data_IF_568395177236
#
_entry.id   IF_568395177236
#
_cell.length_a   1.000
_cell.length_b   1.000
_cell.length_c   1.000
_cell.angle_alpha   90.00
_cell.angle_beta   90.00
_cell.angle_gamma   90.00
#
_symmetry.space_group_name_H-M   'P 1'
#
loop_
_entity.id
_entity.type
_entity.pdbx_description
1 polymer ?
#
# COMPACT_ATOMS: atom_id res chain seq x y z
N UNK A 1 30.60 -19.55 19.15
CA UNK A 1 31.53 -18.78 19.62
C UNK A 1 31.57 -17.36 18.51
N UNK A 2 31.65 -17.21 17.12
CA UNK A 2 31.29 -16.51 16.02
C UNK A 2 30.82 -15.64 16.33
N UNK A 3 29.12 -15.82 16.58
CA UNK A 3 28.27 -15.04 17.27
C UNK A 3 28.86 -13.91 18.32
N UNK A 4 29.28 -14.38 19.46
CA UNK A 4 29.57 -12.95 20.73
C UNK A 4 30.73 -12.47 19.57
N UNK A 5 32.16 -12.64 19.17
CA UNK A 5 32.80 -12.05 18.37
C UNK A 5 31.82 -10.85 17.58
N UNK A 6 31.09 -11.11 16.58
CA UNK A 6 30.44 -10.48 15.53
C UNK A 6 29.77 -9.11 16.33
N UNK A 7 28.96 -9.30 17.96
CA UNK A 7 28.66 -9.14 18.16
C UNK A 7 29.32 -7.62 19.19
N UNK A 8 30.55 -8.16 19.53
CA UNK A 8 31.89 -7.38 20.70
C UNK A 8 32.43 -6.57 19.23
N UNK A 9 32.58 -6.79 18.04
CA UNK A 9 33.11 -6.48 16.47
C UNK A 9 32.09 -4.96 16.51
N UNK A 10 31.01 -5.37 16.41
CA UNK A 10 29.69 -4.15 16.33
C UNK A 10 29.94 -2.90 17.07
N UNK A 11 30.10 -3.61 18.45
CA UNK A 11 30.09 -2.55 19.59
C UNK A 11 31.42 -1.85 19.40
N UNK A 12 32.45 -2.13 19.05
CA UNK A 12 33.88 -1.35 19.27
C UNK A 12 33.74 -0.49 18.09
N UNK A 13 33.08 -1.12 16.97
CA UNK A 13 33.15 -0.23 15.85
C UNK A 13 31.98 0.85 16.15
N UNK A 14 30.87 0.53 16.75
CA UNK A 14 30.11 1.63 17.25
C UNK A 14 31.00 2.66 18.36
N UNK A 15 31.51 2.24 19.25
CA UNK A 15 32.08 2.82 20.38
C UNK A 15 33.07 3.63 19.94
N UNK A 16 33.50 3.24 18.36
CA UNK A 16 35.04 4.09 17.75
C UNK A 16 34.12 5.29 17.30
N UNK A 17 33.05 4.98 16.07
CA UNK A 17 32.11 6.18 15.47
C UNK A 17 31.57 7.23 16.79
N UNK A 18 31.23 6.50 17.65
CA UNK A 18 30.47 7.34 19.10
C UNK A 18 31.68 8.35 19.43
N UNK A 19 33.04 8.21 19.67
CA UNK A 19 34.27 8.42 20.20
C UNK A 19 34.57 9.92 19.17
N UNK A 20 35.04 8.88 17.90
CA UNK A 20 35.28 10.48 16.82
C UNK A 20 34.08 11.21 16.87
N UNK A 21 32.68 10.91 16.65
CA UNK A 21 31.79 12.03 16.98
C UNK A 21 31.86 12.91 17.80
N UNK A 22 32.09 12.53 19.01
CA UNK A 22 32.45 13.66 20.20
C UNK A 22 33.62 14.27 20.54
N UNK A 23 35.05 13.71 19.92
CA UNK A 23 36.11 14.43 19.27
C UNK A 23 35.55 15.25 18.01
N UNK A 24 34.97 15.06 16.99
CA UNK A 24 34.67 15.61 16.18
C UNK A 24 34.09 17.09 16.73
N UNK A 25 32.90 16.79 17.74
CA UNK A 25 32.21 18.49 18.04
C UNK A 25 33.17 19.41 18.05
N UNK A 26 34.79 19.32 19.15
CA UNK A 26 35.47 20.50 19.13
C UNK A 26 36.29 20.84 17.38
N UNK A 27 35.47 19.76 16.34
CA UNK A 27 36.31 20.37 15.06
C UNK A 27 35.20 20.90 14.48
N UNK A 28 36.29 21.46 12.79
CA UNK A 28 34.92 22.34 12.27
C UNK A 28 33.97 21.21 11.54
N UNK A 29 33.85 20.33 11.45
CA UNK A 29 32.96 19.35 10.51
C UNK A 29 32.05 19.04 11.71
N UNK A 30 32.46 19.19 13.29
CA UNK A 30 30.99 18.69 14.42
C UNK A 30 30.37 20.15 13.98
N UNK A 31 30.95 21.43 14.17
CA UNK A 31 30.20 22.59 14.11
C UNK A 31 29.74 22.34 13.17
N UNK A 32 29.84 21.86 12.00
CA UNK A 32 28.69 21.79 10.70
C UNK A 32 27.69 21.17 10.90
N UNK A 33 28.19 20.16 11.62
CA UNK A 33 26.47 19.43 11.54
C UNK A 33 25.18 19.60 12.55
N UNK A 34 26.41 20.02 13.63
CA UNK A 34 25.10 21.08 14.35
C UNK A 34 24.98 22.16 13.44
N UNK A 35 25.47 23.06 12.76
CA UNK A 35 25.10 23.78 11.93
C UNK A 35 23.92 23.96 11.31
N UNK A 36 23.98 22.45 10.07
CA UNK A 36 22.98 21.53 10.02
C UNK A 36 21.26 21.51 10.50
N UNK A 37 21.95 21.09 11.60
CA UNK A 37 20.65 20.29 12.07
C UNK A 37 19.70 21.70 13.06
N UNK A 38 20.43 22.60 12.92
CA UNK A 38 20.15 23.72 13.35
C UNK A 38 19.14 24.56 12.20
N UNK A 39 19.93 24.93 11.17
CA UNK A 39 19.35 25.09 9.76
C UNK A 39 18.07 24.13 9.58
N UNK A 40 18.10 22.96 9.91
CA UNK A 40 17.03 22.22 9.26
C UNK A 40 15.94 22.17 10.03
N UNK A 41 16.06 22.45 11.47
CA UNK A 41 14.97 22.84 12.04
C UNK A 41 14.24 24.31 11.83
N UNK A 42 15.10 25.36 11.65
CA UNK A 42 14.66 26.79 11.88
C UNK A 42 13.89 26.21 10.01
N UNK A 43 14.48 25.88 8.80
CA UNK A 43 13.68 25.56 7.75
C UNK A 43 12.46 24.62 8.02
N UNK A 44 12.47 23.53 8.93
CA UNK A 44 11.48 22.72 9.02
C UNK A 44 10.24 23.50 9.65
N UNK A 45 10.66 24.83 10.71
CA UNK A 45 9.48 25.34 11.53
C UNK A 45 9.15 26.39 10.34
N UNK A 46 10.23 27.21 9.55
CA UNK A 46 9.30 27.83 8.95
C UNK A 46 8.58 27.29 7.50
N UNK A 47 8.83 26.05 6.82
CA UNK A 47 8.46 25.41 6.13
C UNK A 47 6.61 25.06 6.58
N UNK A 48 7.04 24.26 7.90
CA UNK A 48 5.85 24.08 8.51
C UNK A 48 4.78 25.44 8.57
N UNK A 49 5.11 26.02 8.84
CA UNK A 49 4.44 27.45 9.40
C UNK A 49 3.85 27.99 7.89
N UNK A 50 4.77 27.92 6.71
CA UNK A 50 4.17 28.44 5.47
C UNK A 50 2.63 27.40 4.74
N UNK A 51 3.06 25.89 5.25
CA UNK A 51 2.38 25.26 4.87
C UNK A 51 0.73 24.47 5.43
N UNK A 52 0.95 24.80 6.30
CA UNK A 52 0.05 24.12 7.73
C UNK A 52 -1.27 25.34 7.13
N UNK A 53 -1.11 26.61 6.95
CA UNK A 53 -2.55 27.57 6.76
C UNK A 53 -2.72 27.13 5.11
N UNK A 54 -2.38 27.00 4.17
CA UNK A 54 -2.48 26.45 3.53
C UNK A 54 -3.72 25.24 2.98
N UNK A 55 -2.87 24.24 3.76
CA UNK A 55 -3.17 22.85 3.85
C UNK A 55 -4.99 22.55 4.62
N UNK A 56 -4.79 23.86 5.74
CA UNK A 56 -6.18 23.62 6.60
C UNK A 56 -7.01 24.15 6.10
N UNK A 57 -6.87 25.12 5.08
CA UNK A 57 -7.73 25.24 3.87
C UNK A 57 -8.10 24.86 3.27
N UNK A 58 -7.17 23.62 2.49
CA UNK A 58 -7.68 23.38 1.62
C UNK A 58 -8.12 21.99 2.23
N UNK A 59 -8.06 21.30 3.19
CA UNK A 59 -8.66 20.48 4.21
C UNK A 59 -9.98 20.92 4.39
N UNK A 60 -10.35 22.21 4.96
CA UNK A 60 -11.76 22.37 5.20
C UNK A 60 -12.55 22.92 4.13
N UNK A 61 -11.84 22.84 2.46
CA UNK A 61 -12.42 22.68 1.37
C UNK A 61 -12.82 21.38 0.68
N UNK A 62 -12.62 20.35 1.69
CA UNK A 62 -13.09 19.40 0.71
C UNK A 62 -14.20 18.64 2.02
N UNK A 63 -15.30 18.06 1.49
CA UNK A 63 -16.12 17.45 1.99
C UNK A 63 -15.64 15.75 1.80
N UNK A 64 -14.89 15.65 3.34
CA UNK A 64 -14.62 14.35 3.60
C UNK A 64 -14.97 13.80 4.69
N UNK A 65 -14.94 12.57 5.10
CA UNK A 65 -15.59 11.78 6.24
C UNK A 65 -14.94 12.41 7.44
N UNK A 66 -14.92 12.70 8.30
CA UNK A 66 -14.91 12.58 10.02
C UNK A 66 -13.55 12.30 10.53
N UNK A 67 -13.61 11.14 10.18
CA UNK A 67 -12.44 9.90 10.31
C UNK A 67 -11.38 10.63 9.43
N UNK A 68 -11.09 10.78 8.13
CA UNK A 68 -10.24 11.00 7.49
C UNK A 68 -9.59 12.68 7.72
N UNK A 69 -10.67 13.65 8.09
CA UNK A 69 -10.37 14.86 8.53
C UNK A 69 -9.81 14.95 9.34
N UNK A 70 -9.65 13.97 10.56
CA UNK A 70 -9.29 13.99 11.90
C UNK A 70 -7.69 13.81 11.45
N UNK A 71 -7.30 12.79 10.40
CA UNK A 71 -6.44 11.78 10.52
C UNK A 71 -5.39 13.24 9.60
N UNK A 72 -6.11 14.03 8.84
CA UNK A 72 -4.99 14.77 7.83
C UNK A 72 -4.82 16.17 9.26
N UNK A 73 -5.68 16.32 9.98
CA UNK A 73 -5.30 16.88 11.02
C UNK A 73 -3.95 16.53 12.24
N UNK A 74 -4.19 15.19 12.39
CA UNK A 74 -3.15 14.35 13.08
C UNK A 74 -1.87 14.69 12.13
N UNK A 75 -1.58 14.72 10.85
CA UNK A 75 -0.79 14.79 10.08
C UNK A 75 0.02 16.35 9.83
N UNK A 76 -1.16 17.38 9.64
CA UNK A 76 -1.07 18.83 9.88
C UNK A 76 -0.22 18.94 10.99
N UNK A 77 -0.93 18.60 12.36
CA UNK A 77 0.04 18.90 13.79
C UNK A 77 1.46 18.22 13.96
N UNK A 78 2.00 17.42 12.93
CA UNK A 78 3.27 17.22 12.63
C UNK A 78 4.06 17.55 11.64
N UNK A 79 3.73 18.49 10.89
CA UNK A 79 4.29 18.70 9.55
C UNK A 79 5.63 19.24 10.52
N UNK A 80 5.84 19.89 11.13
CA UNK A 80 7.49 20.75 12.04
C UNK A 80 8.06 19.17 12.05
N UNK A 81 7.76 18.46 12.35
CA UNK A 81 8.53 17.07 12.62
C UNK A 81 8.84 16.36 11.22
N UNK A 82 7.51 16.11 10.59
CA UNK A 82 7.46 15.46 9.19
C UNK A 82 8.74 16.19 8.36
N UNK A 83 8.77 17.88 8.04
CA UNK A 83 9.81 18.39 7.38
C UNK A 83 11.60 18.42 7.61
N UNK A 84 11.54 18.44 8.96
CA UNK A 84 12.51 17.91 9.93
C UNK A 84 13.00 16.92 9.77
N UNK A 85 12.22 15.53 9.83
CA UNK A 85 12.71 14.12 9.76
C UNK A 85 13.40 14.24 8.24
N UNK A 86 13.26 14.84 6.91
CA UNK A 86 12.70 15.06 5.41
C UNK A 86 14.07 15.55 4.87
N UNK A 87 14.31 17.10 6.26
CA UNK A 87 15.29 17.61 5.78
C UNK A 87 16.99 16.74 6.04
N UNK A 88 16.67 16.12 7.57
CA UNK A 88 17.90 15.31 8.06
C UNK A 88 18.03 14.08 7.17
N UNK A 89 17.23 13.58 7.01
CA UNK A 89 17.44 13.18 5.58
C UNK A 89 18.89 13.39 4.78
N UNK A 90 17.91 14.46 4.16
CA UNK A 90 18.18 14.52 2.89
C UNK A 90 20.28 15.38 3.21
N UNK A 91 20.37 16.02 4.22
CA UNK A 91 21.70 15.99 4.86
C UNK A 91 22.16 14.93 4.82
N UNK A 92 21.86 13.81 5.75
CA UNK A 92 22.24 12.69 5.77
C UNK A 92 22.97 12.38 4.34
N UNK A 93 21.96 12.48 3.14
CA UNK A 93 22.50 11.62 1.77
C UNK A 93 23.80 12.49 0.95
N UNK A 94 23.50 13.80 1.32
CA UNK A 94 24.13 14.84 1.01
C UNK A 94 25.52 15.29 1.28
N UNK A 95 25.73 14.64 2.86
CA UNK A 95 26.92 14.54 3.69
C UNK A 95 27.82 13.24 2.88
N UNK A 96 26.89 12.37 2.61
CA UNK A 96 27.62 11.25 2.80
C UNK A 96 27.87 10.65 1.21
N UNK A 97 27.32 11.57 0.33
CA UNK A 97 27.72 11.85 -0.96
C UNK A 97 29.29 13.02 -1.37
N UNK A 98 29.05 13.80 -0.58
CA UNK A 98 30.60 14.80 -0.23
C UNK A 98 31.47 14.42 0.67
N UNK A 99 31.45 14.28 1.76
CA UNK A 99 31.88 13.68 2.59
C UNK A 99 32.58 12.49 3.12
N UNK A 100 33.53 12.47 4.24
CA UNK A 100 33.77 10.79 4.57
C UNK A 100 33.06 10.52 5.28
N UNK A 101 32.29 8.85 5.34
CA UNK A 101 30.94 8.67 6.42
C UNK A 101 30.82 9.03 7.47
N UNK A 102 32.11 8.71 8.71
CA UNK A 102 32.00 8.77 9.79
C UNK A 102 32.17 10.78 10.19
N UNK A 103 31.10 11.42 9.38
CA UNK A 103 30.93 12.87 9.44
C UNK A 103 29.64 13.06 9.44
N UNK A 104 29.00 11.97 9.67
CA UNK A 104 27.40 11.61 9.56
C UNK A 104 26.45 11.63 10.62
N UNK A 105 27.51 10.69 11.35
CA UNK A 105 27.08 10.13 12.72
C UNK A 105 25.94 11.06 13.38
N UNK A 106 26.16 12.00 14.16
CA UNK A 106 24.99 13.00 14.20
C UNK A 106 23.83 12.89 13.72
N UNK A 107 23.57 13.38 12.35
CA UNK A 107 22.63 13.48 11.71
C UNK A 107 22.04 11.95 11.85
N UNK A 108 22.81 11.16 11.83
CA UNK A 108 22.08 9.74 11.37
C UNK A 108 21.09 9.24 13.11
N UNK A 109 21.76 9.32 14.02
CA UNK A 109 20.86 9.43 15.66
C UNK A 109 20.02 10.44 15.49
N UNK A 110 20.07 11.52 15.10
CA UNK A 110 19.10 12.79 15.10
C UNK A 110 17.89 12.33 14.45
N UNK A 111 18.46 11.61 13.08
CA UNK A 111 17.41 11.13 11.99
C UNK A 111 16.96 10.00 12.17
N UNK A 112 17.43 9.11 13.00
CA UNK A 112 16.67 7.68 13.15
C UNK A 112 15.91 7.79 14.47
N UNK A 113 16.64 8.91 15.49
CA UNK A 113 15.50 9.23 16.85
C UNK A 113 14.03 10.49 16.31
N UNK A 114 14.07 10.90 15.42
CA UNK A 114 13.07 12.27 15.07
C UNK A 114 12.19 11.11 14.01
N UNK A 115 12.89 10.39 12.93
CA UNK A 115 11.92 9.11 12.05
C UNK A 115 10.95 8.40 13.28
N UNK A 116 11.86 7.73 14.49
CA UNK A 116 10.65 6.67 15.28
C UNK A 116 10.14 7.33 16.21
N UNK A 117 10.32 8.76 16.72
CA UNK A 117 9.29 9.44 17.06
C UNK A 117 8.31 9.94 16.12
N UNK A 118 8.39 10.26 15.08
CA UNK A 118 7.32 10.77 13.89
C UNK A 118 6.73 8.78 13.54
N UNK A 119 6.91 7.76 13.55
CA UNK A 119 6.32 6.93 13.45
C UNK A 119 5.38 6.37 14.24
N UNK A 120 5.97 6.95 15.96
CA UNK A 120 4.94 6.52 16.78
C UNK A 120 4.05 7.83 17.26
N UNK A 121 4.64 8.72 16.71
CA UNK A 121 3.54 9.99 17.23
C UNK A 121 2.38 10.06 16.03
N UNK A 122 2.74 9.13 14.63
CA UNK A 122 1.28 8.91 13.97
C UNK A 122 0.26 6.90 14.34
N UNK A 123 1.34 6.58 14.69
CA UNK A 123 0.61 5.09 14.67
C UNK A 123 -0.04 4.89 16.10
N UNK A 124 0.61 5.76 17.27
CA UNK A 124 -0.21 5.90 18.58
C UNK A 124 -1.49 6.15 18.46
N UNK A 125 -2.20 7.21 17.01
CA UNK A 125 -3.01 7.64 17.02
C UNK A 125 -3.94 6.65 15.94
N UNK A 126 -3.36 6.29 14.85
CA UNK A 126 -4.35 5.15 14.22
C UNK A 126 -4.14 4.18 14.25
N UNK A 127 -3.09 3.34 15.25
CA UNK A 127 -4.11 2.14 15.46
C UNK A 127 -4.86 2.28 17.19
N UNK A 128 -6.22 1.69 16.98
CA UNK A 128 -6.85 1.69 17.67
C UNK A 128 -6.29 0.82 19.39
N UNK A 129 -5.70 -0.08 19.06
CA UNK A 129 -5.56 -1.37 20.18
C UNK A 129 -3.99 -0.61 20.49
N UNK A 130 -4.44 -0.33 22.16
CA UNK A 130 -3.11 -0.01 22.82
C UNK A 130 -1.76 -0.98 22.89
N UNK A 131 -2.23 -2.57 22.54
CA UNK A 131 -1.28 -3.23 22.68
C UNK A 131 -0.18 -2.85 21.19
N UNK A 132 -1.55 -3.21 20.25
CA UNK A 132 -0.65 -3.09 18.88
C UNK A 132 0.26 -1.59 18.59
N UNK A 133 -0.52 -0.62 19.25
CA UNK A 133 0.69 0.80 19.25
C UNK A 133 1.84 0.45 19.99
N UNK A 134 1.68 -0.35 20.87
CA UNK A 134 3.25 -0.39 22.14
C UNK A 134 4.01 -1.22 21.38
N UNK A 135 3.54 -2.10 20.59
CA UNK A 135 4.09 -3.17 20.04
C UNK A 135 4.74 -2.19 18.52
N UNK A 136 4.58 -1.54 18.15
CA UNK A 136 5.24 -0.46 16.92
C UNK A 136 5.61 0.38 17.70
N UNK A 137 5.31 0.48 18.81
CA UNK A 137 6.47 1.65 19.41
C UNK A 137 7.90 1.10 19.86
N UNK A 138 7.87 -0.36 20.49
CA UNK A 138 8.75 -1.44 20.63
C UNK A 138 9.69 -1.50 19.78
N UNK A 139 8.93 -1.54 18.39
CA UNK A 139 10.03 -2.32 17.60
C UNK A 139 10.29 -0.95 16.64
N UNK A 140 10.08 0.51 16.54
CA UNK A 140 10.68 1.38 16.26
C UNK A 140 11.72 1.47 17.24
N UNK A 141 11.45 1.31 18.47
CA UNK A 141 12.71 1.59 19.29
C UNK A 141 14.07 0.52 19.35
N UNK A 142 13.30 -0.46 18.97
CA UNK A 142 14.41 -1.89 18.45
C UNK A 142 14.94 -1.26 17.25
N UNK A 143 14.24 -0.92 16.44
CA UNK A 143 15.04 -0.35 14.84
C UNK A 143 16.05 0.23 14.69
N UNK A 144 15.52 1.43 15.97
CA UNK A 144 16.48 2.54 15.66
C UNK A 144 17.65 2.09 16.94
N UNK A 145 17.55 1.69 17.67
CA UNK A 145 18.34 0.97 18.47
C UNK A 145 19.70 0.05 17.97
N UNK A 146 19.27 -0.67 17.21
CA UNK A 146 20.19 -1.57 16.12
C UNK A 146 20.62 -0.93 15.05
N UNK A 147 19.98 0.10 14.08
CA UNK A 147 20.38 0.83 13.59
C UNK A 147 21.50 2.04 14.09
N UNK A 148 21.48 2.57 15.21
CA UNK A 148 22.48 3.46 15.96
C UNK A 148 23.65 2.65 16.27
N UNK A 149 23.54 1.75 17.16
CA UNK A 149 24.06 0.83 17.05
C UNK A 149 25.44 0.18 15.80
N UNK A 150 24.92 0.39 14.82
CA UNK A 150 24.98 -0.58 14.01
C UNK A 150 24.92 -2.49 14.06
N UNK A 151 24.27 -2.54 14.64
CA UNK A 151 23.82 -3.94 15.38
C UNK A 151 22.62 -4.97 13.83
N UNK A 152 22.26 -3.56 13.07
CA UNK A 152 21.60 -4.29 12.30
C UNK A 152 22.07 -5.64 11.17
N UNK A 153 23.12 -5.85 11.31
CA UNK A 153 23.72 -6.79 10.51
C UNK A 153 23.81 -7.93 11.67
N UNK A 154 24.05 -8.23 12.59
CA UNK A 154 24.16 -9.26 13.62
C UNK A 154 22.71 -9.62 13.65
N UNK A 155 21.62 -8.70 14.43
CA UNK A 155 20.50 -9.08 14.61
C UNK A 155 20.10 -9.65 13.52
N UNK A 156 20.17 -9.34 12.08
CA UNK A 156 20.09 -9.83 10.81
C UNK A 156 20.53 -11.45 10.76
N UNK A 157 21.51 -11.89 10.84
CA UNK A 157 21.77 -13.10 11.04
C UNK A 157 21.65 -13.94 12.05
N UNK A 158 21.58 -13.27 13.79
CA UNK A 158 20.97 -14.15 14.53
C UNK A 158 19.46 -14.46 14.55
N UNK A 159 18.85 -13.46 13.85
CA UNK A 159 17.11 -14.33 12.99
C UNK A 159 17.32 -14.91 12.25
N UNK A 160 18.24 -15.49 11.18
CA UNK A 160 18.25 -16.17 10.04
C UNK A 160 18.68 -17.29 10.37
N UNK A 161 19.87 -17.34 11.32
CA UNK A 161 20.28 -18.48 12.36
C UNK A 161 19.11 -19.26 12.91
N UNK A 162 18.25 -18.44 13.20
CA UNK A 162 17.25 -19.07 14.53
C UNK A 162 15.91 -19.38 13.60
N UNK A 163 15.86 -20.91 12.66
CA UNK A 163 15.65 -21.41 11.94
C UNK A 163 15.15 -22.94 12.21
N UNK A 164 13.92 -23.53 11.66
CA UNK A 164 13.65 -24.83 11.68
C UNK A 164 12.54 -25.18 10.55
N UNK A 165 13.87 -26.21 10.24
CA UNK A 165 13.68 -26.87 9.28
C UNK A 165 12.46 -27.85 9.14
N UNK A 166 11.48 -27.91 8.37
CA UNK A 166 10.58 -28.89 7.66
C UNK A 166 9.68 -29.33 6.56
N UNK A 167 10.56 -30.85 6.55
CA UNK A 167 10.81 -31.41 4.72
C UNK A 167 11.75 -30.22 4.60
N UNK A 168 11.86 -30.01 2.85
CA UNK A 168 12.81 -29.37 2.24
C UNK A 168 12.66 -27.71 2.48
N UNK A 169 11.28 -26.94 3.68
CA UNK A 169 11.39 -25.69 3.71
C UNK A 169 12.34 -25.47 5.09
N UNK A 170 12.95 -24.39 5.19
CA UNK A 170 14.18 -23.83 6.22
C UNK A 170 13.21 -22.32 6.59
N UNK A 171 12.39 -22.35 7.75
CA UNK A 171 11.68 -20.90 8.44
C UNK A 171 12.32 -20.68 9.35
N UNK A 172 13.58 -19.36 8.87
CA UNK A 172 13.83 -18.59 9.63
C UNK A 172 12.80 -17.54 10.29
N UNK A 173 13.21 -17.28 11.42
CA UNK A 173 12.84 -16.24 12.11
C UNK A 173 13.18 -15.12 11.74
N UNK A 174 13.58 -14.71 10.80
CA UNK A 174 14.02 -13.88 9.98
C UNK A 174 13.24 -13.33 8.49
N UNK A 175 12.66 -15.05 8.29
CA UNK A 175 11.56 -15.41 7.65
C UNK A 175 10.29 -14.80 7.42
N UNK A 176 9.77 -15.38 9.17
CA UNK A 176 8.73 -14.80 9.66
C UNK A 176 8.62 -13.82 9.47
N UNK A 177 9.05 -12.76 10.10
CA UNK A 177 8.86 -11.31 10.34
C UNK A 177 8.83 -10.26 8.82
N UNK A 178 9.95 -10.96 7.98
CA UNK A 178 10.03 -10.41 7.02
C UNK A 178 8.67 -10.69 5.80
N UNK A 179 8.18 -11.86 6.03
CA UNK A 179 6.79 -12.29 5.61
C UNK A 179 5.80 -11.38 6.51
N UNK A 180 5.49 -11.55 7.73
CA UNK A 180 4.50 -10.77 8.75
C UNK A 180 4.40 -9.38 8.17
N UNK A 181 5.93 -8.21 7.72
CA UNK A 181 5.82 -7.09 7.80
C UNK A 181 5.45 -7.03 6.09
N UNK A 182 5.97 -7.43 5.27
CA UNK A 182 5.61 -7.45 3.86
C UNK A 182 4.42 -7.78 3.49
N UNK A 183 3.21 -8.83 4.68
CA UNK A 183 2.31 -9.07 3.95
C UNK A 183 1.51 -8.35 4.32
N UNK A 184 1.51 -7.38 5.69
CA UNK A 184 0.30 -6.16 6.09
C UNK A 184 1.08 -5.25 5.64
N UNK A 185 1.56 -4.75 5.18
CA UNK A 185 1.94 -3.49 4.44
C UNK A 185 1.03 -3.86 2.58
N UNK A 186 1.15 -5.05 2.30
CA UNK A 186 0.50 -5.32 0.93
C UNK A 186 -1.10 -5.29 1.32
N UNK A 187 -1.39 -5.98 2.14
CA UNK A 187 -2.91 -5.76 2.44
C UNK A 187 -3.40 -4.60 2.94
N UNK A 188 -2.71 -3.86 3.62
CA UNK A 188 -2.69 -2.45 4.01
C UNK A 188 -3.26 -1.76 3.38
N UNK A 189 -2.00 -2.04 1.81
CA UNK A 189 -2.34 -1.13 0.59
C UNK A 189 -3.45 -2.03 -0.42
N UNK A 190 -3.97 -2.66 -0.22
CA UNK A 190 -4.94 -3.67 -0.86
C UNK A 190 -6.51 -3.27 -0.44
N UNK A 191 -6.73 -3.17 1.06
CA UNK A 191 -7.39 -2.94 1.85
C UNK A 191 -7.59 -1.08 1.49
N UNK A 192 -6.37 -0.14 1.28
CA UNK A 192 -6.55 0.76 0.75
C UNK A 192 -7.29 1.12 -0.74
N UNK A 193 -6.52 0.96 -1.52
CA UNK A 193 -6.68 0.44 -2.75
C UNK A 193 -8.11 0.52 -3.07
N UNK A 194 -8.32 -1.04 -2.57
CA UNK A 194 -9.77 -1.63 -2.57
C UNK A 194 -11.04 -0.59 -1.99
N UNK A 195 -10.70 0.16 -1.23
CA UNK A 195 -12.17 1.16 -0.42
C UNK A 195 -11.74 2.63 -1.82
N UNK A 196 -10.65 2.79 -2.34
CA UNK A 196 -10.52 3.47 -3.28
C UNK A 196 -11.73 3.55 -4.22
N UNK A 197 -11.47 2.15 -5.07
CA UNK A 197 -12.08 1.73 -6.46
C UNK A 197 -13.63 1.01 -6.01
N UNK A 198 -13.66 0.63 -4.79
CA UNK A 198 -15.14 0.82 -4.55
C UNK A 198 -15.77 2.27 -4.57
N UNK A 199 -15.81 2.90 -4.12
CA UNK A 199 -15.90 4.59 -3.87
C UNK A 199 -16.59 4.84 -5.35
N UNK A 200 -15.20 4.58 -6.43
CA UNK A 200 -15.46 5.10 -7.67
C UNK A 200 -16.09 3.88 -8.49
N UNK A 201 -16.37 2.90 -8.46
CA UNK A 201 -17.48 2.16 -9.03
C UNK A 201 -19.02 2.23 -7.92
N UNK A 202 -19.12 2.71 -6.64
CA UNK A 202 -20.42 3.08 -6.41
C UNK A 202 -20.54 4.49 -7.12
N UNK A 203 -20.09 5.43 -7.54
CA UNK A 203 -20.51 6.44 -8.18
C UNK A 203 -20.72 6.69 -9.54
N UNK A 204 -20.45 5.42 -10.52
CA UNK A 204 -20.93 4.81 -11.95
C UNK A 204 -22.37 4.65 -11.66
N UNK A 205 -23.16 5.76 -12.42
CA UNK A 205 -24.53 5.85 -12.52
C UNK A 205 -25.35 4.82 -13.96
N UNK A 206 -24.26 4.27 -14.69
CA UNK A 206 -25.16 3.84 -15.60
C UNK A 206 -25.56 2.51 -15.13
N UNK A 207 -24.61 2.14 -13.71
CA UNK A 207 -24.33 0.54 -13.43
C UNK A 207 -25.73 0.67 -12.11
N UNK A 208 -26.34 -0.45 -12.33
CA UNK A 208 -27.68 -0.59 -11.42
C UNK A 208 -26.90 -1.41 -9.48
N UNK A 209 -27.62 -0.97 -9.01
CA UNK A 209 -26.76 -0.90 -7.00
C UNK A 209 -26.03 -2.47 -7.10
N UNK A 210 -26.68 -3.10 -7.73
CA UNK A 210 -26.17 -4.82 -7.48
C UNK A 210 -25.06 -4.99 -7.96
N UNK A 211 -25.04 -4.12 -9.63
CA UNK A 211 -23.70 -4.33 -10.03
C UNK A 211 -22.88 -3.76 -9.67
N UNK A 212 -22.97 -2.38 -9.25
CA UNK A 212 -22.15 -2.14 -7.81
C UNK A 212 -21.37 -2.06 -7.25
N UNK A 213 -22.43 -3.07 -6.32
CA UNK A 213 -21.70 -3.93 -5.15
C UNK A 213 -21.06 -5.23 -5.41
N UNK A 214 -21.61 -5.50 -6.45
CA UNK A 214 -20.61 -6.65 -7.13
C UNK A 214 -19.57 -6.52 -7.49
N UNK A 215 -18.89 -5.54 -8.99
CA UNK A 215 -18.37 -5.62 -9.41
C UNK A 215 -17.31 -4.64 -8.14
N UNK A 216 -17.59 -4.42 -7.08
CA UNK A 216 -16.44 -3.63 -5.63
C UNK A 216 -16.19 -4.88 -5.13
N UNK A 217 -17.05 -6.21 -4.95
CA UNK A 217 -16.73 -6.77 -4.12
C UNK A 217 -15.55 -7.78 -5.35
N UNK A 218 -15.60 -8.00 -6.68
CA UNK A 218 -14.55 -8.45 -7.70
C UNK A 218 -13.16 -7.72 -7.54
N UNK A 219 -13.73 -6.28 -7.28
CA UNK A 219 -11.96 -5.82 -7.29
C UNK A 219 -11.28 -6.04 -6.26
N UNK A 220 -12.00 -6.06 -4.60
CA UNK A 220 -11.56 -6.21 -3.77
C UNK A 220 -11.10 -7.68 -2.98
N UNK A 221 -11.63 -8.76 -3.90
CA UNK A 221 -10.97 -10.26 -3.56
C UNK A 221 -10.03 -10.39 -4.44
N UNK A 222 -9.65 -9.63 -5.83
CA UNK A 222 -9.04 -9.36 -6.68
C UNK A 222 -7.56 -8.91 -6.17
N UNK A 223 -7.64 -7.59 -5.67
CA UNK A 223 -6.81 -6.92 -4.74
C UNK A 223 -5.84 -7.66 -4.05
N UNK A 224 -7.02 -8.09 -2.86
CA UNK A 224 -6.26 -8.50 -1.62
C UNK A 224 -5.26 -10.29 -2.30
N UNK A 225 -5.77 -10.94 -3.36
CA UNK A 225 -5.23 -12.49 -4.01
C UNK A 225 -4.59 -11.49 -4.73
N UNK A 226 -4.03 -10.37 -5.12
CA UNK A 226 -2.92 -10.10 -5.66
C UNK A 226 -1.36 -9.96 -4.47
N UNK A 227 -1.90 -9.23 -4.23
CA UNK A 227 -1.41 -8.71 -2.78
C UNK A 227 -0.93 -9.97 -1.91
N UNK A 228 -1.68 -10.82 -1.41
CA UNK A 228 -1.06 -12.12 -0.56
C UNK A 228 0.27 -12.82 -1.70
N UNK A 229 -0.43 -13.06 -2.94
CA UNK A 229 0.32 -13.66 -3.90
C UNK A 229 1.88 -13.08 -3.95
N UNK A 230 1.70 -11.51 -3.94
CA UNK A 230 3.22 -10.78 -4.28
C UNK A 230 3.95 -10.35 -3.07
N UNK A 231 2.79 -10.85 -1.66
CA UNK A 231 3.43 -10.89 -0.75
C UNK A 231 3.85 -12.29 -0.07
N UNK A 232 3.43 -13.64 -0.94
CA UNK A 232 4.42 -14.61 -0.71
C UNK A 232 5.59 -15.11 -1.86
N UNK A 233 5.53 -14.25 -3.01
CA UNK A 233 6.98 -14.16 -3.54
C UNK A 233 8.05 -13.61 -3.35
N UNK A 234 7.62 -11.91 -2.85
CA UNK A 234 8.50 -11.26 -1.70
C UNK A 234 9.11 -11.90 -1.09
N UNK A 235 9.61 -12.90 -0.20
CA UNK A 235 9.73 -13.85 0.56
C UNK A 235 10.30 -15.15 0.41
N UNK A 236 10.23 -15.27 -0.99
CA UNK A 236 10.77 -16.49 -1.97
C UNK A 236 10.08 -17.53 -1.75
N UNK A 237 9.02 -17.88 -1.69
CA UNK A 237 7.97 -18.96 -1.58
C UNK A 237 7.83 -19.12 -3.15
N UNK A 238 8.24 -20.61 -3.75
CA UNK A 238 7.52 -21.33 -4.41
C UNK A 238 5.99 -21.29 -5.19
N UNK A 239 5.63 -20.05 -5.98
CA UNK A 239 4.05 -20.12 -6.34
C UNK A 239 3.44 -20.98 -7.73
N UNK A 240 4.41 -21.89 -7.32
CA UNK A 240 4.14 -22.76 -8.56
C UNK A 240 3.16 -23.76 -8.60
N UNK A 241 3.48 -24.46 -7.58
CA UNK A 241 1.78 -25.37 -6.80
C UNK A 241 0.69 -24.19 -6.93
N UNK A 242 0.72 -23.13 -6.41
CA UNK A 242 -0.23 -23.04 -6.11
C UNK A 242 -1.17 -22.08 -7.87
N UNK A 243 -0.15 -21.64 -8.28
CA UNK A 243 -0.63 -21.30 -9.89
C UNK A 243 -0.71 -22.26 -10.68
N UNK A 244 -0.38 -23.64 -10.45
CA UNK A 244 -1.14 -25.15 -11.14
C UNK A 244 -2.79 -25.04 -10.50
N UNK A 245 -2.82 -24.72 -9.58
CA UNK A 245 -3.77 -25.31 -8.91
C UNK A 245 -5.01 -24.56 -9.18
N UNK A 246 -4.25 -22.82 -8.74
CA UNK A 246 -5.26 -21.79 -9.53
C UNK A 246 -5.91 -21.65 -11.09
N UNK A 247 -4.76 -22.49 -11.45
CA UNK A 247 -5.17 -22.63 -13.27
C UNK A 247 -6.20 -23.15 -13.31
N UNK A 248 -5.80 -24.62 -12.70
CA UNK A 248 -7.18 -25.80 -12.53
C UNK A 248 -8.61 -25.14 -12.25
N UNK A 249 -8.30 -24.13 -11.39
CA UNK A 249 -9.96 -23.78 -10.31
C UNK A 249 -10.35 -22.66 -11.95
N UNK A 250 -9.38 -21.58 -12.31
CA UNK A 250 -9.15 -20.98 -13.12
C UNK A 250 -10.19 -21.62 -14.13
N UNK A 251 -9.69 -22.84 -15.17
CA UNK A 251 -10.06 -23.59 -15.98
C UNK A 251 -11.69 -24.21 -15.52
N UNK A 252 -11.99 -24.58 -14.23
CA UNK A 252 -13.73 -25.05 -13.67
C UNK A 252 -14.35 -23.62 -13.59
N UNK A 253 -13.98 -22.71 -13.55
CA UNK A 253 -14.37 -21.51 -13.34
C UNK A 253 -15.10 -21.18 -14.82
N UNK A 254 -14.30 -21.74 -15.28
CA UNK A 254 -14.27 -21.06 -16.97
C UNK A 254 -15.44 -21.88 -17.65
N UNK A 255 -14.80 -23.47 -17.35
CA UNK A 255 -16.59 -24.29 -17.76
C UNK A 255 -17.88 -23.55 -17.90
N UNK A 256 -17.79 -23.08 -16.17
CA UNK A 256 -19.40 -22.91 -15.17
C UNK A 256 -19.36 -21.71 -16.24
N UNK A 257 -18.89 -20.78 -16.60
CA UNK A 257 -19.02 -19.17 -17.11
C UNK A 257 -19.16 -19.16 -18.48
N UNK A 258 -19.24 -20.57 -19.48
CA UNK A 258 -18.59 -20.78 -20.30
C UNK A 258 -20.19 -20.25 -21.63
N UNK A 259 -21.53 -20.43 -20.91
CA UNK A 259 -23.05 -20.13 -21.62
C UNK A 259 -22.77 -18.55 -21.36
N UNK A 260 -22.33 -18.09 -20.28
CA UNK A 260 -22.65 -16.75 -20.20
C UNK A 260 -21.80 -15.58 -21.12
N UNK A 261 -20.17 -16.38 -21.45
CA UNK A 261 -19.44 -15.79 -21.70
C UNK A 261 -20.13 -15.99 -23.90
N UNK A 262 -20.38 -16.98 -24.49
CA UNK A 262 -20.79 -17.44 -25.58
C UNK A 262 -22.12 -16.72 -25.45
N UNK A 263 -22.96 -16.51 -24.77
CA UNK A 263 -24.28 -15.51 -25.22
C UNK A 263 -23.78 -13.69 -25.24
N UNK A 264 -23.01 -13.83 -24.26
CA UNK A 264 -22.44 -11.90 -24.23
C UNK A 264 -21.49 -12.22 -25.94
N UNK A 265 -20.52 -12.67 -26.13
CA UNK A 265 -19.89 -12.69 -27.59
C UNK A 265 -20.79 -12.94 -28.54
N UNK A 266 -21.76 -13.78 -28.57
CA UNK A 266 -22.85 -14.14 -29.97
C UNK A 266 -23.41 -12.17 -29.67
N UNK A 267 -24.16 -12.03 -28.53
CA UNK A 267 -24.43 -10.15 -28.66
C UNK A 267 -23.85 -9.42 -29.08
N UNK A 268 -22.50 -9.06 -28.82
CA UNK A 268 -21.58 -8.46 -29.68
C UNK A 268 -21.49 -8.50 -31.29
N UNK A 269 -21.16 -10.39 -31.49
CA UNK A 269 -20.96 -10.04 -32.81
C UNK A 269 -22.49 -9.93 -33.66
N UNK A 270 -23.57 -9.80 -33.56
CA UNK A 270 -24.96 -9.41 -33.56
C UNK A 270 -24.63 -7.91 -34.10
N UNK A 271 -24.45 -7.08 -33.09
CA UNK A 271 -24.13 -5.38 -32.83
C UNK A 271 -23.19 -4.95 -34.22
N UNK A 272 -22.05 -6.16 -33.96
CA UNK A 272 -20.85 -5.79 -35.49
C UNK A 272 -21.71 -5.82 -36.37
N UNK A 273 -22.32 -7.21 -36.92
CA UNK A 273 -22.55 -8.02 -38.24
C UNK A 273 -23.57 -6.93 -38.79
N UNK A 274 -24.62 -6.12 -37.95
CA UNK A 274 -25.43 -4.93 -39.11
C UNK A 274 -26.37 -5.76 -39.06
N UNK A 275 -26.83 -7.25 -39.20
CA UNK A 275 -27.52 -8.01 -39.90
C UNK A 275 -29.09 -8.00 -39.84
N UNK A 276 -29.60 -6.63 -39.20
CA UNK A 276 -30.97 -6.59 -38.59
C UNK A 276 -30.66 -4.91 -38.75
N UNK A 277 -31.94 -4.15 -39.98
CA UNK A 277 -31.93 -3.09 -39.83
C UNK A 277 -33.61 -2.64 -39.56
N UNK A 278 -33.44 -1.43 -38.67
CA UNK A 278 -34.80 -1.48 -37.96
C UNK A 278 -35.61 -1.22 -39.03
N UNK A 279 -36.65 -2.45 -39.36
CA UNK A 279 -37.31 -2.30 -40.96
C UNK A 279 -37.65 -3.63 -41.17
N UNK A 280 -36.90 -4.38 -41.45
CA UNK A 280 -36.74 -5.82 -41.46
C UNK A 280 -38.44 -6.68 -40.89
N UNK A 281 -39.11 -7.30 -41.65
CA UNK A 281 -40.34 -7.90 -41.09
C UNK A 281 -39.94 -9.22 -41.18
N UNK A 282 -39.80 -9.99 -40.06
CA UNK A 282 -39.16 -11.39 -39.59
C UNK A 282 -40.89 -12.21 -39.50
N UNK A 283 -41.13 -12.71 -40.89
CA UNK A 283 -42.61 -13.54 -40.57
C UNK A 283 -42.04 -14.85 -39.78
N UNK A 284 -43.00 -14.47 -38.49
CA UNK A 284 -42.92 -15.77 -37.69
C UNK A 284 -44.25 -16.56 -38.33
N UNK A 285 -44.06 -17.20 -39.36
CA UNK A 285 -45.47 -18.35 -38.87
C UNK A 285 -46.55 -17.22 -40.10
N UNK A 286 -47.65 -17.64 -39.37
CA UNK A 286 -49.20 -17.19 -40.09
C UNK A 286 -49.88 -15.85 -39.07
N UNK A 287 -49.06 -14.88 -38.32
CA UNK A 287 -49.71 -14.03 -37.72
C UNK A 287 -48.75 -12.36 -37.86
N UNK A 288 -49.61 -11.57 -38.47
CA UNK A 288 -48.82 -10.16 -38.68
C UNK A 288 -48.95 -9.27 -37.12
N UNK A 289 -48.24 -8.44 -36.56
CA UNK A 289 -47.67 -7.55 -35.62
C UNK A 289 -46.37 -7.40 -35.56
N UNK A 290 -47.09 -5.42 -35.67
CA UNK A 290 -45.85 -4.60 -35.42
C UNK A 290 -44.75 -4.63 -34.33
N UNK A 291 -43.08 -4.45 -34.36
CA UNK A 291 -42.99 -4.12 -33.32
C UNK A 291 -42.12 -2.94 -32.67
N UNK A 292 -43.20 -2.77 -31.38
CA UNK A 292 -43.15 -1.21 -31.22
C UNK A 292 -41.74 -0.50 -29.72
N UNK A 293 -41.32 -1.66 -29.93
CA UNK A 293 -39.53 -1.43 -28.91
C UNK A 293 -39.21 -2.76 -29.09
N UNK A 294 -37.70 -3.02 -28.45
CA UNK A 294 -36.68 -3.90 -28.50
C UNK A 294 -36.09 -3.26 -27.18
N UNK A 295 -36.18 -3.93 -25.99
CA UNK A 295 -35.35 -3.50 -24.84
C UNK A 295 -34.71 -5.22 -24.57
N UNK A 296 -33.21 -4.84 -23.51
CA UNK A 296 -32.44 -5.90 -23.91
C UNK A 296 -32.51 -7.20 -23.24
N UNK A 297 -34.42 -7.17 -22.69
CA UNK A 297 -34.82 -8.55 -21.72
C UNK A 297 -36.49 -8.61 -21.76
N UNK A 298 -36.99 -8.22 -22.18
CA UNK A 298 -38.75 -7.90 -22.62
C UNK A 298 -38.96 -7.45 -24.08
N UNK A 299 -39.99 -8.46 -24.63
CA UNK A 299 -40.54 -7.99 -25.56
C UNK A 299 -41.90 -7.93 -25.15
N UNK A 300 -43.24 -6.49 -25.63
CA UNK A 300 -44.17 -6.69 -25.33
C UNK A 300 -44.45 -6.57 -26.41
N UNK A 301 -46.20 -7.04 -26.88
CA UNK A 301 -46.99 -6.95 -27.60
C UNK A 301 -48.40 -6.44 -27.66
N UNK A 302 -48.79 -5.74 -28.85
CA UNK A 302 -50.92 -5.36 -28.19
C UNK A 302 -50.97 -5.95 -29.76
N UNK A 303 -51.91 -6.98 -29.54
CA UNK A 303 -52.94 -7.11 -31.05
C UNK A 303 -53.58 -5.94 -31.52
N UNK A 304 -52.75 -6.08 -32.95
CA UNK A 304 -53.66 -4.94 -34.04
C UNK A 304 -55.27 -5.57 -33.82
N UNK A 305 -56.20 -4.82 -33.77
CA UNK A 305 -57.66 -5.38 -34.21
C UNK A 305 -58.02 -4.69 -35.33
N UNK A 306 -58.37 -5.57 -36.34
CA UNK A 306 -58.58 -5.05 -37.13
C UNK A 306 -60.02 -4.09 -37.60
N UNK A 307 -59.63 -3.08 -38.00
CA UNK A 307 -60.71 -2.20 -38.16
C UNK A 307 -61.44 -2.41 -39.28
N UNK A 308 -62.83 -3.42 -38.89
CA UNK A 308 -64.31 -3.13 -39.96
C UNK A 308 -64.79 -2.14 -40.40
N UNK A 309 -64.44 -1.29 -41.10
CA UNK A 309 -65.64 -1.04 -42.92
C UNK A 309 -64.60 -0.72 -43.69
#
# INVERSE_FOLDING_TARGET
>A
METWTDFLAAIETTLRHVFLSVRALGQPSGLLQILILISAFALAHFGAEFVEPRFERWVRSIETSMKRLRFLILVLRRLRLIFFVILVWIAVLAMRSVAWPSWSYLLLVVGNLSAVWLVISISSRVIRNPLAARTVALGAWIFAALSILDLMPFAVRVMDAAAITVGDLRISLLLVIKAVVTLSILLWGAAYLSRVTERRVAQVEDMSPSMRVLAGKFVRIGLFTTAFVMGLQSIGFDLTTITVFSGAVGIGLGFGLQKVVSNLVSGVILLLDKSIKPGDVITLGETYGAITSLGRATSRWSPATAGNT
#
